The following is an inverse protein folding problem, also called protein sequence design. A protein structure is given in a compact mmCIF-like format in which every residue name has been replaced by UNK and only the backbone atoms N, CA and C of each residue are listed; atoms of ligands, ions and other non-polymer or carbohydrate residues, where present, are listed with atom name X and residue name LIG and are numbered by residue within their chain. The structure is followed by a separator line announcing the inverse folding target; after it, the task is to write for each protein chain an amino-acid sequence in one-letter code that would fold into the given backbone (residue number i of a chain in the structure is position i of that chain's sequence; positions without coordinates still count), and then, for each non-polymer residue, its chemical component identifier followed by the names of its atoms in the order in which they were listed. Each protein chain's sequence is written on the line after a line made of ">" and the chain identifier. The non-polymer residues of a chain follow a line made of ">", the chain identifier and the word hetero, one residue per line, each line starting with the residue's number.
data_IF_689594087779
#
_entry.id   IF_689594087779
#
_cell.length_a   1.000
_cell.length_b   1.000
_cell.length_c   1.000
_cell.angle_alpha   90.00
_cell.angle_beta   90.00
_cell.angle_gamma   90.00
#
_symmetry.space_group_name_H-M   'P 1'
#
loop_
_entity.id
_entity.type
_entity.pdbx_description
1 polymer ?
#
# COMPACT_ATOMS: atom_id res chain seq x y z
N UNK A 1 12.75 -25.64 21.36
CA UNK A 1 11.80 -24.15 20.80
C UNK A 1 12.36 -23.44 20.42
N UNK A 2 13.52 -23.56 19.46
CA UNK A 2 14.67 -22.54 18.83
C UNK A 2 13.98 -22.66 17.09
N UNK A 3 13.73 -23.74 16.64
CA UNK A 3 13.78 -24.06 15.12
C UNK A 3 12.21 -23.45 15.04
N UNK A 4 11.03 -24.02 15.77
CA UNK A 4 9.81 -23.20 15.35
C UNK A 4 10.11 -21.48 15.48
N UNK A 5 10.29 -21.26 16.23
CA UNK A 5 10.59 -20.02 16.38
C UNK A 5 11.57 -18.84 14.85
N UNK A 6 12.36 -19.75 14.67
CA UNK A 6 13.06 -19.52 13.02
C UNK A 6 11.86 -20.07 12.21
N UNK A 7 11.53 -20.65 11.97
CA UNK A 7 10.42 -20.61 10.65
C UNK A 7 8.69 -20.00 10.70
N UNK A 8 8.43 -19.44 11.90
CA UNK A 8 7.31 -18.61 12.38
C UNK A 8 8.43 -17.05 11.88
N UNK A 9 9.48 -16.75 12.22
CA UNK A 9 9.93 -15.82 11.64
C UNK A 9 10.12 -15.25 9.92
N UNK A 10 10.90 -16.35 9.19
CA UNK A 10 11.25 -17.21 8.18
C UNK A 10 9.58 -16.67 7.32
N UNK A 11 8.56 -17.19 8.26
CA UNK A 11 7.49 -17.13 7.14
C UNK A 11 6.59 -15.53 7.50
N UNK A 12 6.80 -14.92 8.58
CA UNK A 12 6.50 -13.89 8.60
C UNK A 12 7.03 -12.54 7.46
N UNK A 13 8.59 -12.79 7.43
CA UNK A 13 9.23 -12.59 6.34
C UNK A 13 9.17 -12.57 5.07
N UNK A 14 8.80 -13.80 4.73
CA UNK A 14 8.42 -14.39 3.50
C UNK A 14 7.14 -13.58 3.12
N UNK A 15 5.90 -13.73 4.31
CA UNK A 15 4.42 -13.23 3.84
C UNK A 15 4.37 -11.58 4.01
N UNK A 16 5.79 -11.14 4.17
CA UNK A 16 5.66 -9.16 4.00
C UNK A 16 6.04 -9.09 2.73
N UNK A 17 7.22 -10.00 1.95
CA UNK A 17 7.97 -9.91 1.35
C UNK A 17 7.04 -9.83 -0.01
N UNK A 18 6.40 -10.85 0.18
CA UNK A 18 4.80 -11.04 -1.08
C UNK A 18 3.68 -10.18 -0.93
N UNK A 19 3.50 -9.55 0.01
CA UNK A 19 2.95 -8.16 0.30
C UNK A 19 3.28 -7.34 -0.28
N UNK A 20 4.51 -6.95 -0.18
CA UNK A 20 5.07 -6.06 -0.90
C UNK A 20 5.22 -5.64 -2.22
N UNK A 21 5.69 -7.03 -2.79
CA UNK A 21 5.53 -7.55 -4.55
C UNK A 21 4.05 -6.94 -4.47
N UNK A 22 3.18 -7.59 -4.51
CA UNK A 22 1.81 -7.51 -4.76
C UNK A 22 1.17 -6.49 -4.85
N UNK A 23 1.53 -5.37 -3.64
CA UNK A 23 1.14 -3.85 -3.94
C UNK A 23 1.75 -3.12 -4.98
N UNK A 24 2.90 -3.42 -5.14
CA UNK A 24 4.02 -2.79 -6.29
C UNK A 24 3.61 -2.86 -7.70
N UNK A 25 3.07 -3.82 -7.75
CA UNK A 25 2.42 -4.73 -8.81
C UNK A 25 1.31 -3.78 -9.49
N UNK A 26 0.33 -4.10 -8.30
CA UNK A 26 -1.07 -3.23 -8.40
C UNK A 26 -1.11 -2.01 -8.42
N UNK A 27 -0.40 -1.15 -7.79
CA UNK A 27 -0.07 0.00 -8.33
C UNK A 27 0.25 0.34 -9.42
N UNK A 28 1.62 -0.43 -10.20
CA UNK A 28 1.97 -0.38 -11.29
C UNK A 28 1.05 -0.15 -12.36
N UNK A 29 -0.07 -1.49 -11.94
CA UNK A 29 -1.50 -1.72 -13.03
C UNK A 29 -2.33 -0.43 -12.76
N UNK A 30 -2.24 0.12 -12.07
CA UNK A 30 -3.22 1.90 -12.14
C UNK A 30 -2.67 2.47 -12.86
N UNK A 31 -1.29 2.51 -12.73
CA UNK A 31 -0.23 3.84 -13.05
C UNK A 31 -0.46 3.33 -14.83
N UNK A 32 -0.24 2.24 -15.29
CA UNK A 32 -0.54 1.82 -16.38
C UNK A 32 -1.56 2.18 -17.53
N UNK A 33 -2.90 2.06 -16.32
CA UNK A 33 -4.26 1.82 -16.64
C UNK A 33 -4.15 3.54 -16.71
N UNK A 34 -3.67 4.57 -15.81
CA UNK A 34 -4.22 5.73 -16.10
C UNK A 34 -3.39 6.65 -17.61
N UNK A 35 -2.08 5.96 -17.21
CA UNK A 35 -1.78 6.37 -18.91
C UNK A 35 -2.08 5.89 -19.81
N UNK A 36 -2.68 4.75 -20.14
CA UNK A 36 -3.69 4.20 -21.43
C UNK A 36 -4.79 5.13 -21.40
N UNK A 37 -5.41 5.91 -20.55
CA UNK A 37 -6.85 6.69 -20.51
C UNK A 37 -6.18 8.23 -20.39
N UNK A 38 -5.35 8.31 -21.27
CA UNK A 38 -4.50 9.89 -21.10
C UNK A 38 -4.66 10.62 -20.01
N UNK A 39 -4.28 10.14 -19.01
CA UNK A 39 -3.58 10.63 -18.05
C UNK A 39 -4.68 11.72 -17.11
N UNK A 40 -6.67 11.21 -17.08
CA UNK A 40 -7.01 11.83 -16.26
C UNK A 40 -6.59 12.02 -14.45
N UNK A 41 -7.63 12.48 -14.06
CA UNK A 41 -7.54 13.54 -12.86
C UNK A 41 -7.93 12.35 -11.89
N UNK A 42 -8.78 11.25 -12.15
CA UNK A 42 -9.02 10.48 -11.25
C UNK A 42 -9.57 9.06 -11.96
N UNK A 43 -8.96 8.15 -11.89
CA UNK A 43 -8.89 6.54 -12.20
C UNK A 43 -10.77 6.19 -11.74
N UNK A 44 -11.60 5.54 -12.79
CA UNK A 44 -13.01 4.55 -11.92
C UNK A 44 -12.22 2.99 -11.89
N UNK A 45 -12.19 2.69 -10.33
CA UNK A 45 -12.17 1.83 -10.24
C UNK A 45 -13.15 0.62 -9.16
N UNK A 46 -13.48 0.17 -9.69
CA UNK A 46 -14.77 -0.95 -9.52
C UNK A 46 -16.08 -0.23 -9.62
N UNK A 47 -16.14 0.40 -8.40
CA UNK A 47 -17.44 1.78 -8.50
C UNK A 47 -16.94 2.70 -7.94
N UNK A 48 -16.39 3.59 -7.66
CA UNK A 48 -15.76 4.55 -7.22
C UNK A 48 -14.30 5.35 -8.10
N UNK A 49 -14.35 6.48 -8.48
CA UNK A 49 -13.59 7.22 -8.50
C UNK A 49 -12.82 7.70 -7.81
N UNK A 50 -11.68 7.72 -7.86
CA UNK A 50 -10.50 7.38 -6.67
C UNK A 50 -9.69 8.71 -7.65
N UNK A 51 -9.10 9.84 -7.15
CA UNK A 51 -7.93 11.06 -7.21
C UNK A 51 -6.68 10.30 -7.74
N UNK A 52 -5.95 10.91 -8.38
CA UNK A 52 -4.71 10.54 -9.03
C UNK A 52 -4.04 11.15 -9.16
N UNK A 53 -2.72 10.99 -8.56
CA UNK A 53 -1.22 12.39 -8.02
C UNK A 53 -0.35 11.99 -8.83
N UNK A 54 0.81 12.30 -9.85
CA UNK A 54 1.48 12.18 -10.38
C UNK A 54 1.50 10.65 -11.54
N UNK A 55 0.07 10.21 -11.61
CA UNK A 55 0.41 8.49 -12.12
C UNK A 55 -0.32 7.75 -10.45
N UNK A 56 -0.15 8.34 -9.27
CA UNK A 56 -0.48 7.38 -8.25
C UNK A 56 -1.13 7.95 -7.72
N UNK A 57 -2.31 6.12 -6.98
CA UNK A 57 -3.44 6.76 -6.47
C UNK A 57 -3.80 7.22 -4.83
N UNK A 58 -4.44 8.42 -5.15
CA UNK A 58 -4.78 9.49 -4.20
C UNK A 58 -6.20 9.29 -3.28
N UNK A 59 -6.08 8.30 -2.71
CA UNK A 59 -7.88 8.34 -2.48
C UNK A 59 -7.69 9.12 -0.81
N UNK A 60 -8.94 10.29 -1.31
CA UNK A 60 -9.00 10.90 -0.39
C UNK A 60 -10.26 10.65 0.81
N UNK A 61 -10.21 11.45 2.06
CA UNK A 61 -11.07 11.65 2.98
C UNK A 61 -10.67 12.55 4.14
N UNK A 62 -11.57 13.65 3.53
CA UNK A 62 -11.49 15.01 4.70
C UNK A 62 -10.34 15.43 4.05
N UNK A 63 -9.69 15.82 2.75
CA UNK A 63 -8.34 16.03 2.14
C UNK A 63 -7.26 15.80 2.27
N UNK A 64 -7.49 14.10 2.99
CA UNK A 64 -6.12 13.62 4.00
C UNK A 64 -6.46 12.24 2.86
N UNK A 65 -4.81 11.81 2.86
CA UNK A 65 -4.99 10.17 2.27
C UNK A 65 -5.87 9.51 2.95
N UNK A 66 -6.79 8.65 2.79
CA UNK A 66 -7.30 7.81 3.32
C UNK A 66 -6.31 6.40 3.13
N UNK A 67 -5.82 6.39 4.07
CA UNK A 67 -4.66 4.57 3.52
C UNK A 67 -5.45 3.95 3.89
N UNK A 68 -6.47 3.44 4.61
CA UNK A 68 -7.43 2.04 4.42
C UNK A 68 -7.84 1.69 3.32
N UNK A 69 -8.71 3.05 3.02
CA UNK A 69 -8.47 2.53 1.27
C UNK A 69 -7.76 2.37 0.02
N UNK A 70 -7.03 3.02 0.48
CA UNK A 70 -5.33 3.23 -0.53
C UNK A 70 -5.13 1.36 -0.25
N UNK A 71 -5.13 1.13 0.79
CA UNK A 71 -4.74 -0.81 1.48
C UNK A 71 -5.83 -1.60 0.65
N UNK A 72 -7.22 -1.32 0.55
CA UNK A 72 -7.91 -1.94 0.05
C UNK A 72 -7.78 -2.24 -1.52
N UNK A 73 -7.18 -0.83 -2.03
CA UNK A 73 -6.83 -0.70 -3.57
C UNK A 73 -5.90 -1.63 -4.07
N UNK A 74 -4.48 -1.63 -3.33
CA UNK A 74 -3.72 -2.25 -3.52
C UNK A 74 -3.21 -3.71 -3.09
N UNK A 75 -4.02 -3.89 -1.89
CA UNK A 75 -3.80 -5.37 -1.31
C UNK A 75 -5.36 -5.73 -0.64
N UNK A 76 -6.32 -6.29 -1.81
CA UNK A 76 -7.44 -6.40 -1.48
C UNK A 76 -7.70 -7.27 -0.04
N UNK A 77 -6.90 -8.57 -0.04
CA UNK A 77 -6.81 -8.97 1.16
C UNK A 77 -6.81 -8.56 2.62
N UNK A 78 -6.01 -7.70 2.38
CA UNK A 78 -5.75 -6.71 3.61
C UNK A 78 -4.87 -7.29 4.64
N UNK A 79 -4.85 -8.12 4.96
CA UNK A 79 -4.41 -9.29 5.98
C UNK A 79 -2.64 -10.12 5.06
N UNK A 80 -2.00 -10.10 6.72
CA UNK A 80 -0.78 -11.05 6.06
C UNK A 80 -0.68 -11.72 7.26
N UNK A 81 -0.61 -13.47 7.04
CA UNK A 81 -0.76 -14.37 7.50
C UNK A 81 -1.89 -14.34 8.95
N UNK A 82 -3.07 -13.72 8.15
CA UNK A 82 -4.46 -13.15 8.81
C UNK A 82 -4.33 -12.43 9.60
N UNK A 83 -3.54 -11.23 9.92
CA UNK A 83 -3.46 -10.26 10.86
C UNK A 83 -3.68 -9.14 10.31
N UNK A 84 -4.98 -8.08 10.63
CA UNK A 84 -4.91 -7.10 9.63
C UNK A 84 -4.12 -6.00 10.91
N UNK A 85 -3.22 -5.08 9.98
CA UNK A 85 -2.60 -3.90 10.31
C UNK A 85 -3.48 -2.84 11.24
N UNK A 86 -2.98 -2.65 12.22
CA UNK A 86 -3.10 -0.97 12.49
C UNK A 86 -2.00 -0.17 11.02
N UNK A 87 -3.30 0.63 11.48
CA UNK A 87 -2.33 1.59 10.08
C UNK A 87 -2.37 3.24 10.77
N UNK A 88 -1.43 3.78 10.22
CA UNK A 88 -0.84 5.28 10.33
C UNK A 88 -0.85 6.23 9.55
N UNK A 89 -0.99 7.28 9.35
CA UNK A 89 -0.97 8.66 7.91
C UNK A 89 -0.18 9.33 8.22
N UNK A 90 1.00 9.41 7.41
CA UNK A 90 1.55 10.60 7.14
C UNK A 90 1.59 11.71 5.61
N UNK A 91 0.74 12.73 5.98
CA UNK A 91 0.49 13.75 4.78
C UNK A 91 1.83 14.43 4.75
N UNK A 92 2.10 14.84 3.04
CA UNK A 92 3.38 15.79 2.86
C UNK A 92 2.67 16.66 1.64
N UNK A 93 3.31 18.11 1.68
CA UNK A 93 3.13 18.50 0.75
C UNK A 93 2.99 18.27 -1.24
N UNK A 94 3.11 17.14 -1.01
CA UNK A 94 3.20 16.65 -2.27
C UNK A 94 3.32 15.35 -2.31
N UNK A 95 1.85 14.45 -1.28
CA UNK A 95 1.50 13.14 -1.27
C UNK A 95 1.98 12.44 -0.15
N UNK A 96 1.94 11.52 0.48
CA UNK A 96 1.76 10.73 1.61
C UNK A 96 3.01 9.45 1.94
N UNK A 97 2.78 9.21 2.92
CA UNK A 97 3.05 7.79 3.62
C UNK A 97 2.17 6.86 4.25
N UNK A 98 1.58 6.08 3.91
CA UNK A 98 0.80 5.18 4.96
C UNK A 98 1.52 3.74 5.22
N UNK A 99 1.44 4.08 6.81
CA UNK A 99 2.43 3.01 7.75
C UNK A 99 1.46 1.60 7.70
N UNK A 100 1.52 0.68 7.52
CA UNK A 100 0.47 -0.59 7.90
C UNK A 100 1.48 -1.79 8.84
N UNK A 101 1.62 -1.86 10.20
CA UNK A 101 1.74 -2.54 11.35
C UNK A 101 1.51 -3.82 11.20
N UNK A 102 1.43 -5.11 10.73
CA UNK A 102 1.07 -6.41 11.43
C UNK A 102 1.64 -6.90 12.68
N UNK A 103 1.04 -7.29 13.67
CA UNK A 103 2.19 -8.26 14.73
C UNK A 103 2.63 -6.76 15.32
N UNK A 104 3.65 -6.96 15.94
CA UNK A 104 4.88 -6.62 16.66
C UNK A 104 5.92 -6.18 15.42
N UNK A 105 6.63 -6.74 14.72
CA UNK A 105 8.20 -6.82 13.69
C UNK A 105 7.78 -6.31 12.49
N UNK A 106 6.59 -7.30 11.89
CA UNK A 106 6.37 -6.23 10.60
C UNK A 106 5.72 -5.62 10.03
N UNK A 107 6.45 -4.72 9.42
CA UNK A 107 5.83 -3.23 9.04
C UNK A 107 5.99 -3.14 7.12
N UNK A 108 5.03 -2.63 6.89
CA UNK A 108 4.89 -2.15 5.26
C UNK A 108 4.47 -0.52 5.03
N UNK A 109 5.56 -0.15 4.67
CA UNK A 109 4.94 1.22 4.65
C UNK A 109 4.70 1.54 2.90
N UNK A 110 4.05 1.92 2.27
CA UNK A 110 3.44 2.54 0.81
C UNK A 110 3.52 4.55 1.05
N UNK A 111 4.64 4.91 0.53
CA UNK A 111 4.92 6.09 0.36
C UNK A 111 4.91 6.86 -1.31
N UNK A 112 4.03 8.12 -1.14
CA UNK A 112 4.30 8.48 -2.79
C UNK A 112 4.73 10.26 -1.97
N UNK A 113 5.69 10.83 -2.59
CA UNK A 113 6.52 11.77 -2.34
C UNK A 113 6.97 12.60 -3.37
N UNK A 114 7.02 13.66 -4.39
CA UNK A 114 7.27 14.33 -4.69
C UNK A 114 7.00 13.37 -6.75
N UNK A 115 6.19 13.29 -6.48
CA UNK A 115 5.82 11.65 -7.67
C UNK A 115 7.07 10.43 -7.66
N UNK A 116 7.50 10.12 -6.90
CA UNK A 116 7.93 9.26 -6.72
C UNK A 116 6.99 8.30 -6.02
N UNK A 117 6.93 6.78 -6.21
CA UNK A 117 6.32 5.70 -5.52
C UNK A 117 7.04 5.00 -4.85
N UNK A 118 6.86 4.43 -3.37
CA UNK A 118 7.48 3.06 -3.19
C UNK A 118 7.46 2.45 -2.16
N UNK A 119 7.68 1.21 -2.43
CA UNK A 119 7.17 0.14 -0.84
C UNK A 119 8.40 0.22 -0.14
N UNK A 120 7.97 0.25 1.30
CA UNK A 120 9.15 0.20 1.95
C UNK A 120 8.95 -1.45 3.00
N UNK A 121 9.71 -2.13 3.38
CA UNK A 121 9.44 -3.06 4.54
C UNK A 121 10.35 -3.32 5.53
N UNK A 122 10.23 -3.28 6.89
CA UNK A 122 10.72 -3.40 7.91
C UNK A 122 10.13 -4.73 8.53
N UNK A 123 10.99 -5.39 9.26
CA UNK A 123 11.23 -6.30 10.09
C UNK A 123 11.72 -6.43 11.47
#
# INVERSE_FOLDING_TARGET
>A
MTAWRALSNDAEHTALELAGLRITEQANRYKQQWILQDRPPQLYLGQDWIAVQHGWLFPTQDQRVDCHALLALLNPQRQILAQMPSVTSVDFAQGYRCTYQYGVSAQLSVELRAGHFAVYLKL
#
